data_IF_225146235887
#
_entry.id   IF_225146235887
#
_cell.length_a   1.000
_cell.length_b   1.000
_cell.length_c   1.000
_cell.angle_alpha   90.00
_cell.angle_beta   90.00
_cell.angle_gamma   90.00
#
_symmetry.space_group_name_H-M   'P 1'
#
loop_
_entity.id
_entity.type
_entity.pdbx_description
1 polymer ?
#
# COMPACT_ATOMS: atom_id res chain seq x y z
N UNK A 1 -16.41 24.53 -18.13
CA UNK A 1 -16.68 23.76 -19.58
C UNK A 1 -17.07 22.00 -18.54
N UNK A 2 -16.58 21.64 -19.62
CA UNK A 2 -17.27 19.98 -19.52
C UNK A 2 -15.79 19.17 -19.36
N UNK A 3 -14.72 20.32 -19.40
CA UNK A 3 -13.20 19.49 -18.71
C UNK A 3 -13.25 19.71 -17.21
N UNK A 4 -13.72 20.88 -17.17
CA UNK A 4 -13.67 21.16 -15.23
C UNK A 4 -14.76 20.18 -14.71
N UNK A 5 -16.09 20.21 -15.27
CA UNK A 5 -17.27 19.11 -14.88
C UNK A 5 -15.87 17.17 -14.72
N UNK A 6 -15.40 17.09 -15.22
CA UNK A 6 -14.87 16.03 -15.64
C UNK A 6 -13.85 15.99 -14.44
N UNK A 7 -13.27 16.93 -14.04
CA UNK A 7 -11.84 17.36 -13.22
C UNK A 7 -12.55 17.28 -11.49
N UNK A 8 -13.77 17.78 -11.68
CA UNK A 8 -14.87 17.74 -10.32
C UNK A 8 -15.15 16.44 -10.06
N UNK A 9 -15.80 15.67 -10.62
CA UNK A 9 -16.31 14.10 -10.86
C UNK A 9 -15.11 13.15 -10.49
N UNK A 10 -13.92 13.11 -11.52
CA UNK A 10 -12.98 12.36 -11.04
C UNK A 10 -12.49 13.07 -9.41
N UNK A 11 -12.39 13.97 -9.20
CA UNK A 11 -11.84 14.36 -7.69
C UNK A 11 -13.03 14.11 -6.30
N UNK A 12 -14.04 13.67 -6.99
CA UNK A 12 -14.99 13.63 -5.83
C UNK A 12 -15.62 11.88 -6.06
N UNK A 13 -14.87 11.00 -6.80
CA UNK A 13 -14.81 9.96 -6.58
C UNK A 13 -14.48 9.29 -5.71
N UNK A 14 -14.98 8.13 -5.16
CA UNK A 14 -13.88 7.16 -4.22
C UNK A 14 -13.15 6.04 -5.02
N UNK A 15 -12.26 6.70 -5.84
CA UNK A 15 -11.47 5.79 -6.39
C UNK A 15 -10.29 4.73 -4.99
N UNK A 16 -10.61 3.62 -5.57
CA UNK A 16 -10.66 2.61 -4.75
C UNK A 16 -10.80 2.45 -3.49
N UNK A 17 -11.85 3.07 -2.91
CA UNK A 17 -12.59 3.33 -2.04
C UNK A 17 -11.72 3.39 -0.84
N UNK A 18 -10.86 4.53 -1.14
CA UNK A 18 -10.27 4.80 0.05
C UNK A 18 -10.87 5.47 1.02
N UNK A 19 -12.03 5.78 0.91
CA UNK A 19 -12.84 6.99 2.03
C UNK A 19 -13.75 5.86 2.58
N UNK A 20 -14.15 5.07 2.29
CA UNK A 20 -15.18 3.37 2.82
C UNK A 20 -14.23 2.98 3.88
N UNK A 21 -12.69 2.82 2.97
CA UNK A 21 -11.59 2.35 3.71
C UNK A 21 -11.24 2.94 5.35
N UNK A 22 -11.40 4.18 4.96
CA UNK A 22 -11.17 5.15 6.01
C UNK A 22 -12.35 5.50 7.20
N UNK A 23 -13.76 4.52 7.15
CA UNK A 23 -14.94 5.36 7.88
C UNK A 23 -14.59 4.38 8.99
N UNK A 24 -14.58 5.09 10.33
CA UNK A 24 -14.68 4.46 11.63
C UNK A 24 -15.44 3.61 12.34
N UNK A 25 -14.91 2.55 12.40
CA UNK A 25 -15.62 1.82 13.03
C UNK A 25 -16.02 1.31 14.72
N UNK A 26 -17.00 1.35 14.78
CA UNK A 26 -17.51 1.50 15.91
C UNK A 26 -17.95 0.21 17.30
N UNK A 27 -18.78 -0.21 16.35
CA UNK A 27 -19.25 -1.58 17.10
C UNK A 27 -19.04 -2.72 15.59
N UNK A 28 -17.98 -3.95 16.25
CA UNK A 28 -17.57 -4.59 15.97
C UNK A 28 -18.59 -6.22 16.11
N UNK A 29 -18.42 -6.81 15.11
CA UNK A 29 -19.66 -8.23 15.79
C UNK A 29 -18.65 -8.66 15.37
N UNK A 30 -18.77 -10.26 16.08
CA UNK A 30 -18.50 -11.38 15.05
C UNK A 30 -19.95 -12.39 14.75
N UNK A 31 -19.86 -12.66 13.65
CA UNK A 31 -20.84 -14.02 13.25
C UNK A 31 -20.23 -15.31 13.64
N UNK A 32 -21.17 -15.93 14.30
CA UNK A 32 -20.91 -17.73 14.68
C UNK A 32 -20.56 -18.25 13.45
N UNK A 33 -19.55 -19.37 13.85
CA UNK A 33 -19.15 -20.15 12.43
C UNK A 33 -17.54 -20.79 12.75
N UNK A 34 -17.08 -21.22 12.04
CA UNK A 34 -16.05 -22.08 11.51
C UNK A 34 -14.81 -21.27 12.10
N UNK A 35 -14.43 -19.92 11.54
CA UNK A 35 -14.02 -18.51 11.59
C UNK A 35 -13.90 -17.72 12.75
N UNK A 36 -15.08 -17.75 13.21
CA UNK A 36 -15.29 -16.54 14.52
C UNK A 36 -14.13 -16.60 15.44
N UNK A 37 -13.25 -18.22 15.97
CA UNK A 37 -12.59 -17.81 16.86
C UNK A 37 -11.14 -17.23 16.51
N UNK A 38 -10.89 -17.86 15.11
CA UNK A 38 -8.85 -17.00 14.82
C UNK A 38 -9.44 -15.42 14.34
N UNK A 39 -10.56 -15.23 13.97
CA UNK A 39 -10.52 -13.77 13.43
C UNK A 39 -10.89 -12.75 14.56
N UNK A 40 -12.00 -13.06 15.53
CA UNK A 40 -12.01 -12.78 16.47
C UNK A 40 -10.81 -12.52 17.59
N UNK A 41 -9.57 -13.12 17.66
CA UNK A 41 -8.28 -13.42 18.12
C UNK A 41 -7.72 -12.91 17.47
N UNK A 42 -7.30 -12.73 16.29
CA UNK A 42 -6.74 -11.65 14.98
C UNK A 42 -7.09 -9.85 15.65
N UNK A 43 -8.24 -9.54 15.71
CA UNK A 43 -9.14 -8.82 16.02
C UNK A 43 -8.67 -7.73 17.61
N UNK A 44 -8.43 -8.88 18.25
CA UNK A 44 -8.03 -8.20 19.74
C UNK A 44 -6.33 -8.48 19.64
N UNK A 45 -5.83 -8.74 18.85
CA UNK A 45 -4.39 -8.66 18.60
C UNK A 45 -3.87 -7.21 18.01
N UNK A 46 -4.71 -7.10 16.73
CA UNK A 46 -4.92 -5.35 16.51
C UNK A 46 -4.87 -4.56 17.19
N UNK A 47 -6.13 -4.50 18.21
CA UNK A 47 -6.52 -3.80 19.10
C UNK A 47 -5.57 -3.17 19.98
N UNK A 48 -4.61 -4.33 20.60
CA UNK A 48 -3.83 -4.43 21.69
C UNK A 48 -2.49 -3.58 20.93
N UNK A 49 -2.06 -3.99 19.54
CA UNK A 49 -0.94 -3.44 18.89
C UNK A 49 -1.47 -2.03 18.59
N UNK A 50 -2.35 -1.67 18.43
CA UNK A 50 -2.89 -0.45 18.08
C UNK A 50 -2.85 0.55 19.30
N UNK A 51 -3.04 0.10 20.66
CA UNK A 51 -2.60 1.15 21.64
C UNK A 51 -1.54 0.80 22.20
N UNK A 52 -0.93 0.35 21.51
CA UNK A 52 1.05 0.50 21.77
C UNK A 52 1.63 1.44 20.42
N UNK A 53 0.91 1.73 19.18
CA UNK A 53 1.41 2.25 18.41
C UNK A 53 1.09 3.66 18.70
N UNK A 54 -0.36 3.55 19.07
CA UNK A 54 -0.85 5.34 18.85
C UNK A 54 -1.17 5.50 20.60
N UNK A 55 -0.32 5.15 21.18
CA UNK A 55 -0.12 5.39 22.72
C UNK A 55 0.03 7.03 23.04
N UNK A 56 -1.72 7.82 23.41
CA UNK A 56 -1.43 9.53 23.61
C UNK A 56 -1.87 9.99 22.18
N UNK A 57 -2.25 8.99 21.47
CA UNK A 57 -2.95 9.89 20.21
C UNK A 57 -4.38 9.52 20.40
N UNK A 58 -5.08 10.77 20.50
CA UNK A 58 -6.64 10.24 20.75
C UNK A 58 -7.12 10.72 18.47
N UNK A 59 -6.57 11.26 18.32
CA UNK A 59 -7.21 11.58 16.54
C UNK A 59 -6.95 10.40 15.75
N UNK A 60 -6.69 9.22 16.19
CA UNK A 60 -6.71 7.97 15.83
C UNK A 60 -7.88 7.18 15.94
N UNK A 61 -8.93 6.91 15.04
CA UNK A 61 -10.11 6.01 15.22
C UNK A 61 -9.65 4.63 14.44
N UNK A 62 -10.77 3.42 14.85
CA UNK A 62 -10.57 2.25 14.04
C UNK A 62 -11.51 1.63 12.58
N UNK A 63 -10.45 1.66 11.82
CA UNK A 63 -11.17 1.82 10.24
C UNK A 63 -10.39 0.67 9.68
N UNK A 64 -10.77 0.20 8.34
CA UNK A 64 -10.07 -0.56 7.77
C UNK A 64 -8.59 -0.68 7.28
N UNK A 65 -8.56 0.85 6.90
CA UNK A 65 -6.70 1.61 6.55
C UNK A 65 -6.24 1.02 7.66
N UNK A 66 -6.66 1.12 8.90
CA UNK A 66 -5.68 1.19 9.91
C UNK A 66 -5.40 -0.20 10.34
N UNK A 67 -6.25 -1.01 10.59
CA UNK A 67 -5.97 -2.52 10.31
C UNK A 67 -5.14 -3.19 9.41
N UNK A 68 -5.10 -2.48 8.15
CA UNK A 68 -4.35 -2.85 7.24
C UNK A 68 -2.68 -2.57 6.98
N UNK A 69 -2.75 -1.52 7.52
CA UNK A 69 -1.73 -0.68 7.86
C UNK A 69 -0.80 -0.93 9.43
N UNK A 70 -1.60 -1.67 10.04
CA UNK A 70 -0.79 -1.88 11.76
C UNK A 70 -0.28 -2.85 11.69
N UNK A 71 -0.20 -4.02 11.37
CA UNK A 71 1.38 -5.12 11.07
C UNK A 71 2.83 -4.26 10.46
N UNK A 72 2.47 -3.65 9.66
CA UNK A 72 3.64 -2.51 8.42
C UNK A 72 4.19 -1.95 9.94
N UNK A 73 3.07 -0.74 10.66
CA UNK A 73 3.78 0.23 11.65
C UNK A 73 4.13 -0.32 12.90
N UNK A 74 3.78 -1.84 13.42
CA UNK A 74 4.40 -2.20 14.18
C UNK A 74 5.96 -2.58 13.52
N UNK A 75 6.47 -3.70 12.87
CA UNK A 75 7.29 -3.76 12.17
C UNK A 75 8.15 -2.86 11.84
N UNK A 76 8.12 -1.69 11.70
CA UNK A 76 9.06 -0.48 11.73
C UNK A 76 8.85 0.16 12.97
N UNK A 77 8.26 0.15 13.90
CA UNK A 77 8.55 0.60 15.35
C UNK A 77 9.75 -0.47 16.14
N UNK A 78 9.79 -1.97 15.49
CA UNK A 78 10.61 -2.85 16.12
C UNK A 78 11.65 -3.14 15.07
N UNK A 79 12.45 -2.31 14.44
CA UNK A 79 13.13 -1.79 13.91
C UNK A 79 13.79 -2.65 12.57
N UNK A 80 12.39 -3.58 11.81
CA UNK A 80 12.44 -4.42 10.95
C UNK A 80 11.96 -4.19 9.91
N UNK A 81 12.04 -2.83 9.70
CA UNK A 81 11.92 -2.11 8.20
C UNK A 81 13.54 -0.97 8.01
N UNK A 82 14.10 -1.35 8.69
CA UNK A 82 15.16 -0.20 8.42
C UNK A 82 15.98 -0.14 7.18
N UNK A 83 15.80 -1.27 6.54
CA UNK A 83 16.21 -1.08 4.85
C UNK A 83 15.07 -0.53 4.05
N UNK A 84 14.50 -0.11 4.79
CA UNK A 84 13.18 0.96 3.90
C UNK A 84 13.99 2.40 3.04
N UNK A 85 13.87 2.50 2.05
CA UNK A 85 14.06 3.99 2.08
C UNK A 85 13.63 5.12 2.46
N UNK A 86 14.32 5.85 2.88
CA UNK A 86 13.51 7.06 3.31
C UNK A 86 13.65 8.44 2.26
N UNK A 87 12.53 8.77 1.97
CA UNK A 87 12.14 9.86 0.88
C UNK A 87 11.00 10.74 1.34
N UNK A 88 10.88 11.49 0.63
CA UNK A 88 10.02 12.31 1.01
C UNK A 88 8.59 12.14 -0.08
N UNK A 89 9.12 11.09 -0.76
CA UNK A 89 8.17 11.13 -1.58
C UNK A 89 7.57 9.09 -1.41
N UNK A 90 6.01 9.49 -0.91
CA UNK A 90 5.27 8.51 -0.35
C UNK A 90 4.64 7.32 -1.51
N UNK A 91 4.20 7.83 -2.39
CA UNK A 91 3.99 7.01 -3.67
C UNK A 91 4.42 6.05 -3.89
N UNK A 92 5.78 5.31 -3.62
CA UNK A 92 6.20 4.19 -3.72
C UNK A 92 6.85 3.97 -2.50
N UNK A 93 7.33 2.66 -2.41
CA UNK A 93 8.08 1.95 -1.62
C UNK A 93 9.83 0.68 -2.15
N UNK A 94 10.32 1.66 -2.01
CA UNK A 94 11.69 0.58 -1.99
C UNK A 94 12.45 0.20 -0.93
N UNK A 95 13.08 -0.72 -0.99
CA UNK A 95 14.16 -0.54 0.15
C UNK A 95 15.73 -0.79 -0.46
N UNK A 96 16.73 -0.31 0.56
CA UNK A 96 17.56 -0.21 -0.01
C UNK A 96 18.65 -1.70 0.30
N UNK A 97 19.04 -2.11 -0.99
CA UNK A 97 20.29 -2.99 -0.51
C UNK A 97 21.56 -3.36 -1.03
N UNK A 98 22.44 -3.59 -0.71
CA UNK A 98 24.03 -3.72 -1.12
C UNK A 98 24.51 -4.90 -2.43
N UNK A 99 24.68 -4.57 -3.41
CA UNK A 99 24.90 -4.93 -4.70
C UNK A 99 26.64 -4.75 -4.99
N UNK A 100 26.84 -6.29 -4.99
CA UNK A 100 28.28 -6.07 -5.68
C UNK A 100 28.41 -5.91 -7.23
N UNK A 101 29.38 -5.14 -7.63
CA UNK A 101 29.31 -4.71 -9.21
C UNK A 101 30.78 -4.88 -9.58
N UNK A 102 31.60 -5.61 -10.31
CA UNK A 102 33.14 -5.17 -10.77
C UNK A 102 34.04 -5.12 -9.39
N UNK A 103 33.64 -5.90 -8.57
CA UNK A 103 34.15 -5.97 -6.50
C UNK A 103 34.03 -4.96 -5.79
N UNK A 104 32.69 -4.12 -6.42
CA UNK A 104 32.85 -2.77 -5.35
C UNK A 104 31.44 -2.69 -4.62
N UNK A 105 30.75 -2.42 -4.09
CA UNK A 105 29.76 -2.43 -3.52
C UNK A 105 28.88 -1.01 -3.28
N UNK A 106 27.75 -1.54 -4.15
CA UNK A 106 26.90 0.15 -4.79
C UNK A 106 25.75 -0.24 -3.69
N UNK A 107 24.77 0.91 -3.03
CA UNK A 107 23.67 0.51 -2.67
C UNK A 107 22.58 0.72 -4.20
N UNK A 108 21.98 0.22 -3.96
CA UNK A 108 20.62 -0.13 -5.10
C UNK A 108 18.95 0.28 -4.13
N UNK A 109 18.50 0.72 -5.01
CA UNK A 109 16.50 0.45 -4.87
C UNK A 109 16.16 -1.04 -5.16
N UNK A 110 15.74 -1.83 -4.54
CA UNK A 110 14.94 -2.52 -5.07
C UNK A 110 13.29 -1.75 -4.75
N UNK A 111 12.42 -2.06 -5.80
CA UNK A 111 11.27 -1.43 -5.75
C UNK A 111 10.20 -2.93 -5.95
N UNK A 112 9.61 -3.44 -5.24
CA UNK A 112 8.64 -4.27 -5.37
C UNK A 112 7.13 -3.57 -5.56
N UNK A 113 6.39 -3.84 -6.46
CA UNK A 113 4.89 -3.80 -6.81
C UNK A 113 4.29 -5.47 -7.04
N UNK A 114 3.32 -5.17 -6.27
CA UNK A 114 1.61 -6.48 -6.45
C UNK A 114 0.80 -5.37 -6.11
N UNK A 115 -0.17 -6.17 -7.32
CA UNK A 115 -1.60 -5.09 -7.91
C UNK A 115 -2.01 -5.86 -7.90
N UNK A 116 -3.32 -6.08 -7.87
CA UNK A 116 -4.31 -6.98 -8.60
C UNK A 116 -5.27 -5.83 -9.50
N UNK A 117 -5.60 -7.14 -10.97
CA UNK A 117 -6.01 -6.04 -12.10
C UNK A 117 -7.30 -6.45 -12.20
N UNK A 118 -7.78 -5.94 -13.55
CA UNK A 118 -9.49 -6.59 -13.51
C UNK A 118 -9.21 -7.16 -14.92
N UNK A 119 -8.22 -7.71 -15.37
CA UNK A 119 -7.86 -8.77 -16.53
C UNK A 119 -8.32 -8.02 -18.12
N UNK A 120 -7.22 -6.39 -17.85
CA UNK A 120 -7.69 -5.94 -18.88
C UNK A 120 -7.23 -6.12 -20.02
N UNK A 121 -5.71 -7.07 -19.95
CA UNK A 121 -5.08 -8.02 -21.24
C UNK A 121 -5.66 -9.05 -21.83
N UNK A 122 -6.68 -9.89 -21.25
CA UNK A 122 -7.59 -10.34 -21.56
C UNK A 122 -9.03 -10.08 -22.20
N UNK A 123 -9.39 -8.77 -22.30
CA UNK A 123 -10.22 -8.58 -22.57
C UNK A 123 -10.09 -7.39 -23.82
N UNK A 124 -9.06 -6.71 -23.78
CA UNK A 124 -8.22 -6.18 -25.12
C UNK A 124 -6.43 -5.68 -24.39
N UNK A 125 -6.10 -7.11 -25.55
CA UNK A 125 -5.11 -7.68 -25.52
C UNK A 125 -3.53 -6.74 -25.15
N UNK A 126 -3.80 -5.51 -26.52
CA UNK A 126 -2.96 -4.57 -27.04
C UNK A 126 -3.09 -3.48 -25.60
N UNK A 127 -4.19 -2.85 -25.26
CA UNK A 127 -4.36 -1.70 -24.35
C UNK A 127 -4.52 -2.44 -23.29
N UNK A 128 -4.63 -3.30 -22.81
CA UNK A 128 -4.53 -3.89 -21.62
C UNK A 128 -3.27 -4.23 -20.84
N UNK A 129 -2.34 -4.49 -21.83
CA UNK A 129 -0.14 -4.49 -21.87
C UNK A 129 -0.06 -3.38 -21.57
N UNK A 130 -0.95 -2.32 -22.49
CA UNK A 130 -0.35 -1.01 -22.49
C UNK A 130 -0.47 -0.41 -21.30
N UNK A 131 -2.03 -0.61 -20.87
CA UNK A 131 -2.20 0.02 -19.12
C UNK A 131 -1.17 -0.81 -18.10
N UNK A 132 -1.30 -2.19 -18.49
CA UNK A 132 -0.13 -2.79 -16.88
C UNK A 132 1.03 -1.98 -16.98
N UNK A 133 1.96 -1.95 -18.22
CA UNK A 133 3.35 -1.47 -18.57
C UNK A 133 3.08 -0.19 -17.74
N UNK A 134 2.18 0.83 -18.06
CA UNK A 134 2.56 2.51 -18.13
C UNK A 134 1.92 2.48 -16.31
N UNK A 135 1.51 1.61 -15.95
CA UNK A 135 1.32 1.16 -13.97
C UNK A 135 2.75 1.24 -13.51
N UNK A 136 3.59 -0.14 -14.18
CA UNK A 136 4.56 -0.44 -13.86
C UNK A 136 5.88 0.71 -13.92
N UNK A 137 5.45 1.75 -14.96
CA UNK A 137 6.95 2.64 -15.55
C UNK A 137 5.94 3.95 -14.43
N UNK A 138 5.12 4.20 -14.31
CA UNK A 138 4.42 5.53 -13.47
C UNK A 138 4.94 5.52 -11.79
N UNK A 139 4.78 4.29 -11.01
CA UNK A 139 4.37 4.24 -9.80
C UNK A 139 6.34 4.39 -9.61
N UNK A 140 7.43 3.97 -10.03
CA UNK A 140 8.58 4.37 -9.71
C UNK A 140 8.92 5.85 -10.60
N UNK A 141 8.15 6.31 -11.35
CA UNK A 141 8.87 7.25 -11.53
C UNK A 141 8.12 8.72 -10.26
N UNK A 142 6.90 8.00 -10.25
CA UNK A 142 6.23 9.27 -9.07
C UNK A 142 7.69 9.34 -7.52
N UNK A 143 7.88 8.19 -7.20
CA UNK A 143 8.91 8.32 -6.32
C UNK A 143 10.43 8.84 -7.22
N UNK A 144 10.78 9.43 -8.22
CA UNK A 144 11.69 10.13 -8.67
C UNK A 144 12.92 9.47 -9.18
N UNK A 145 12.71 8.14 -9.26
CA UNK A 145 13.85 7.10 -9.11
C UNK A 145 13.63 7.16 -10.53
N UNK A 146 14.90 6.82 -11.08
CA UNK A 146 15.53 6.32 -12.48
C UNK A 146 15.28 4.61 -12.37
N UNK A 147 14.96 3.88 -13.21
CA UNK A 147 14.63 2.72 -13.14
C UNK A 147 15.31 1.64 -14.52
N UNK A 148 16.11 0.63 -14.43
CA UNK A 148 16.29 -0.34 -15.49
C UNK A 148 15.03 -1.47 -15.93
N UNK A 149 14.28 -1.56 -16.45
CA UNK A 149 13.53 -3.02 -16.56
C UNK A 149 14.32 -3.67 -17.31
N UNK A 150 13.93 -5.10 -16.78
CA UNK A 150 14.35 -6.29 -17.11
C UNK A 150 12.91 -6.80 -17.70
N UNK A 151 12.87 -7.05 -18.91
CA UNK A 151 11.87 -7.60 -18.98
C UNK A 151 12.32 -9.21 -19.24
N UNK A 152 11.61 -10.40 -18.14
CA UNK A 152 11.89 -11.42 -18.06
C UNK A 152 10.68 -12.17 -19.15
#
# INVERSE_FOLDING_TARGET
>A
SMTEIRVLDTYWSDHCRHTTFSTELKDVTFEDGYYKTPIEKTYKDYLAAREEIFKGRDDKFVCLMDLALMAMRKLKKEGKLDDMEKSDEINACSIVVPVEIDGKTEEWLIFFKNETHNHPTEIEPFGGAATCLGGAIRDPLSGRHMYTRQCV
#
